data_IF_360546187247
#
_entry.id   IF_360546187247
#
_cell.length_a   1.000
_cell.length_b   1.000
_cell.length_c   1.000
_cell.angle_alpha   90.00
_cell.angle_beta   90.00
_cell.angle_gamma   90.00
#
_symmetry.space_group_name_H-M   'P 1'
#
loop_
_entity.id
_entity.type
_entity.pdbx_description
1 polymer ?
#
# COMPACT_ATOMS: atom_id res chain seq x y z
N UNK A 1 -20.42 -16.20 1.72
CA UNK A 1 -20.51 -15.18 2.68
C UNK A 1 -19.54 -15.37 3.77
N UNK A 2 -18.24 -15.35 3.83
CA UNK A 2 -17.60 -15.27 5.05
C UNK A 2 -18.46 -14.10 6.20
N UNK A 3 -18.51 -14.52 7.39
CA UNK A 3 -18.76 -13.08 8.29
C UNK A 3 -17.82 -11.91 8.26
N UNK A 4 -18.79 -10.98 8.15
CA UNK A 4 -17.40 -10.14 8.07
C UNK A 4 -16.19 -10.10 9.60
N UNK A 5 -15.21 -10.22 9.04
CA UNK A 5 -14.23 -10.13 10.55
C UNK A 5 -14.32 -8.98 11.01
N UNK A 6 -15.00 -8.31 12.11
CA UNK A 6 -14.79 -7.40 12.98
C UNK A 6 -13.22 -7.34 13.74
N UNK A 7 -12.41 -5.93 14.01
CA UNK A 7 -11.76 -6.24 14.35
C UNK A 7 -11.59 -4.65 15.37
N UNK A 8 -10.68 -4.56 16.66
CA UNK A 8 -10.82 -3.36 17.10
C UNK A 8 -9.87 -2.02 16.79
N UNK A 9 -10.22 -0.99 16.49
CA UNK A 9 -9.23 0.06 15.64
C UNK A 9 -7.99 -0.11 16.52
N UNK A 10 -6.87 0.65 16.25
CA UNK A 10 -5.79 1.26 17.05
C UNK A 10 -6.16 2.46 17.53
N UNK A 11 -5.63 2.01 19.00
CA UNK A 11 -5.90 3.31 19.84
C UNK A 11 -5.16 4.44 18.95
N UNK A 12 -6.12 5.74 19.50
CA UNK A 12 -5.31 7.22 18.66
C UNK A 12 -3.86 7.41 19.28
N UNK A 13 -3.14 7.13 20.48
CA UNK A 13 -2.43 7.25 20.79
C UNK A 13 -0.62 6.55 19.76
N UNK A 14 -1.05 5.58 19.59
CA UNK A 14 -0.45 4.37 19.08
C UNK A 14 -0.25 4.84 17.85
N UNK A 15 -1.61 5.02 17.03
CA UNK A 15 -1.71 5.71 15.30
C UNK A 15 -0.80 6.73 15.60
N UNK A 16 -0.80 7.74 16.33
CA UNK A 16 0.18 8.87 16.32
C UNK A 16 1.34 8.61 16.67
N UNK A 17 1.76 7.38 17.68
CA UNK A 17 2.97 7.22 17.55
C UNK A 17 3.79 6.69 16.08
N UNK A 18 3.20 6.09 15.58
CA UNK A 18 3.52 5.24 14.37
C UNK A 18 3.81 6.77 13.07
N UNK A 19 2.78 7.04 13.19
CA UNK A 19 3.13 8.30 12.44
C UNK A 19 3.65 9.47 12.42
N UNK A 20 3.99 9.86 13.78
CA UNK A 20 5.44 10.95 14.42
C UNK A 20 6.74 9.98 13.34
N UNK A 21 6.75 8.51 13.97
CA UNK A 21 7.99 7.44 13.60
C UNK A 21 8.01 7.80 11.83
N UNK A 22 6.95 7.26 11.22
CA UNK A 22 7.31 7.96 9.75
C UNK A 22 7.65 9.20 8.96
N UNK A 23 7.21 10.16 9.98
CA UNK A 23 7.32 11.67 9.91
C UNK A 23 9.04 12.00 10.37
N UNK A 24 9.26 11.35 11.54
CA UNK A 24 10.80 11.58 11.60
C UNK A 24 11.56 11.42 10.99
N UNK A 25 11.77 9.55 11.16
CA UNK A 25 12.88 8.47 10.64
C UNK A 25 12.08 7.82 9.07
N UNK A 26 11.52 8.06 9.03
CA UNK A 26 10.91 7.81 7.03
C UNK A 26 10.44 6.23 7.53
N UNK A 27 10.08 5.37 8.60
CA UNK A 27 9.80 4.58 8.66
C UNK A 27 8.88 3.76 10.49
N UNK A 28 8.46 3.19 10.39
CA UNK A 28 7.80 2.42 11.38
C UNK A 28 7.47 1.30 11.72
N UNK A 29 7.29 0.75 12.60
CA UNK A 29 7.18 -1.24 12.40
C UNK A 29 6.12 -1.65 13.98
N UNK A 30 5.07 -2.15 13.56
CA UNK A 30 4.33 -2.60 14.10
C UNK A 30 4.01 -3.92 14.19
N UNK A 31 4.55 -4.62 14.99
CA UNK A 31 3.98 -6.28 15.08
C UNK A 31 3.04 -6.72 15.76
N UNK A 32 2.61 -7.78 14.80
CA UNK A 32 1.50 -8.36 15.62
C UNK A 32 0.23 -7.93 15.35
N UNK A 33 0.15 -6.67 14.01
CA UNK A 33 -0.79 -6.09 13.84
C UNK A 33 -2.29 -5.99 13.05
N UNK A 34 -1.84 -7.14 12.09
CA UNK A 34 -2.50 -7.95 11.40
C UNK A 34 -3.08 -9.35 12.75
N UNK A 35 -4.39 -10.22 13.09
CA UNK A 35 -4.98 -11.10 13.60
C UNK A 35 -4.62 -12.38 12.68
N UNK A 36 -4.35 -13.47 12.82
CA UNK A 36 -3.96 -14.48 12.28
C UNK A 36 -5.07 -14.86 11.66
N UNK A 37 -6.12 -14.89 11.98
CA UNK A 37 -7.13 -15.45 11.11
C UNK A 37 -7.20 -14.66 9.97
N UNK A 38 -7.26 -13.64 9.97
CA UNK A 38 -7.31 -12.61 8.62
C UNK A 38 -5.91 -13.09 7.30
N UNK A 39 -4.61 -13.08 8.23
CA UNK A 39 -3.58 -13.39 7.73
C UNK A 39 -3.65 -14.57 6.85
N UNK A 40 -3.82 -15.86 7.70
CA UNK A 40 -4.16 -17.21 6.70
C UNK A 40 -5.43 -16.95 5.60
N UNK A 41 -5.92 -16.31 6.05
CA UNK A 41 -7.56 -16.39 4.93
C UNK A 41 -6.80 -15.72 3.87
N UNK A 42 -5.96 -14.45 4.16
CA UNK A 42 -5.03 -13.65 3.01
C UNK A 42 -4.00 -14.18 2.31
N UNK A 43 -3.68 -15.25 2.93
CA UNK A 43 -1.85 -16.58 2.35
C UNK A 43 -3.09 -17.50 1.37
N UNK A 44 -4.46 -18.33 1.84
CA UNK A 44 -5.05 -18.88 1.07
C UNK A 44 -5.84 -18.60 -0.14
N UNK A 45 -5.71 -17.28 0.09
CA UNK A 45 -6.42 -16.19 -0.97
C UNK A 45 -5.26 -15.92 -2.34
N UNK A 46 -4.16 -15.47 -1.18
CA UNK A 46 -3.22 -15.71 -2.53
C UNK A 46 -2.63 -16.53 -3.24
N UNK A 47 -2.76 -17.74 -2.73
CA UNK A 47 -1.91 -19.09 -3.01
C UNK A 47 -3.43 -19.15 -4.37
N UNK A 48 -4.46 -19.34 -3.81
CA UNK A 48 -5.54 -19.47 -4.52
C UNK A 48 -5.54 -18.40 -6.18
N UNK A 49 -5.59 -17.34 -5.74
CA UNK A 49 -4.90 -16.51 -7.24
C UNK A 49 -3.95 -16.83 -7.81
N UNK A 50 -3.09 -17.34 -7.04
CA UNK A 50 -1.64 -17.34 -8.21
C UNK A 50 -1.82 -18.65 -9.14
N UNK A 51 -2.51 -19.44 -8.19
CA UNK A 51 -3.08 -20.74 -9.25
C UNK A 51 -3.57 -20.79 -10.39
N UNK A 52 -4.89 -20.06 -10.08
CA UNK A 52 -5.88 -19.57 -10.99
C UNK A 52 -5.72 -18.96 -12.47
N UNK A 53 -4.85 -17.70 -11.53
CA UNK A 53 -4.62 -16.60 -12.74
C UNK A 53 -2.67 -17.11 -13.04
N UNK A 54 -2.54 -18.32 -12.85
CA UNK A 54 -1.06 -18.84 -13.34
C UNK A 54 -0.14 -17.65 -13.11
N UNK A 55 -0.17 -17.06 -12.46
CA UNK A 55 1.08 -16.05 -12.13
C UNK A 55 2.27 -16.32 -12.43
N UNK A 56 3.20 -15.76 -13.30
CA UNK A 56 4.59 -16.34 -13.82
C UNK A 56 5.38 -15.49 -12.59
N UNK A 57 6.63 -16.16 -12.97
CA UNK A 57 7.80 -14.98 -12.22
C UNK A 57 7.82 -14.51 -12.76
N UNK A 58 8.64 -13.29 -12.06
CA UNK A 58 9.55 -12.18 -12.82
C UNK A 58 10.23 -12.09 -13.61
N UNK A 59 10.14 -11.62 -15.05
CA UNK A 59 11.16 -11.73 -16.45
C UNK A 59 12.59 -10.54 -15.82
N UNK A 60 12.54 -9.78 -14.99
CA UNK A 60 13.79 -8.78 -14.79
C UNK A 60 14.01 -8.39 -14.06
N UNK A 61 15.16 -7.74 -12.75
CA UNK A 61 15.81 -7.15 -12.06
C UNK A 61 14.61 -6.62 -11.33
N UNK A 62 13.84 -5.68 -11.75
CA UNK A 62 12.74 -5.19 -10.71
C UNK A 62 11.58 -5.62 -10.27
N UNK A 63 11.16 -6.65 -11.32
CA UNK A 63 10.03 -7.54 -11.03
C UNK A 63 10.43 -8.79 -10.12
N UNK A 64 11.86 -9.01 -10.21
CA UNK A 64 12.67 -10.26 -10.03
C UNK A 64 12.68 -11.90 -10.40
N UNK A 65 13.40 -12.54 -10.38
CA UNK A 65 13.32 -13.94 -11.29
C UNK A 65 12.70 -15.13 -11.11
N UNK A 66 12.79 -14.71 -9.51
CA UNK A 66 12.26 -15.47 -8.08
C UNK A 66 11.39 -15.36 -7.29
N UNK A 67 10.49 -13.97 -8.17
CA UNK A 67 9.56 -13.28 -7.65
C UNK A 67 8.13 -13.46 -8.44
N UNK A 68 7.03 -13.71 -7.36
CA UNK A 68 5.57 -13.70 -8.34
C UNK A 68 5.16 -12.71 -7.74
N UNK A 69 4.27 -12.03 -8.53
CA UNK A 69 3.01 -10.48 -8.09
C UNK A 69 1.94 -10.76 -8.66
N UNK A 70 1.30 -10.20 -7.69
CA UNK A 70 -0.56 -10.27 -7.98
C UNK A 70 -0.57 -8.73 -8.00
N UNK A 71 -0.40 -8.29 -9.11
CA UNK A 71 -1.41 -6.95 -9.55
C UNK A 71 -2.55 -6.48 -9.40
N UNK A 72 -3.38 -5.27 -9.25
CA UNK A 72 -4.51 -5.12 -8.93
C UNK A 72 -5.16 -6.11 -8.37
N UNK A 73 -5.12 -6.48 -7.14
CA UNK A 73 -5.70 -7.48 -6.06
C UNK A 73 -6.77 -7.04 -6.30
N UNK A 74 -7.50 -6.22 -5.73
CA UNK A 74 -9.04 -5.55 -5.68
C UNK A 74 -10.05 -6.24 -6.93
N UNK A 75 -9.24 -6.37 -8.18
CA UNK A 75 -10.18 -6.94 -9.29
C UNK A 75 -9.70 -8.51 -8.90
N UNK A 76 -9.23 -9.48 -8.64
CA UNK A 76 -8.92 -11.05 -8.13
C UNK A 76 -9.85 -11.41 -6.89
N UNK A 77 -10.11 -10.92 -5.96
CA UNK A 77 -11.25 -11.39 -4.62
C UNK A 77 -11.25 -10.81 -4.21
N UNK A 78 -12.33 -10.54 -3.32
CA UNK A 78 -13.53 -9.51 -2.54
C UNK A 78 -12.71 -9.44 -1.17
N UNK A 79 -11.95 -10.73 -1.11
CA UNK A 79 -10.77 -11.07 0.79
C UNK A 79 -10.21 -9.69 0.59
N UNK A 80 -9.20 -9.10 -0.61
CA UNK A 80 -8.16 -8.17 -0.79
C UNK A 80 -8.75 -7.01 -0.43
N UNK A 81 -10.11 -6.40 -0.56
CA UNK A 81 -10.99 -5.20 0.37
C UNK A 81 -10.53 -4.90 1.46
N UNK A 82 -10.42 -6.22 2.24
CA UNK A 82 -10.24 -5.73 3.66
C UNK A 82 -8.65 -4.88 4.18
N UNK A 83 -7.93 -5.17 3.28
CA UNK A 83 -6.41 -4.71 3.22
C UNK A 83 -6.48 -3.19 3.36
N UNK A 84 -6.50 -2.64 1.97
CA UNK A 84 -6.81 -0.94 1.82
C UNK A 84 -8.06 0.13 3.09
N UNK A 85 -8.59 -0.81 3.42
CA UNK A 85 -9.27 -0.35 4.71
C UNK A 85 -9.28 -0.60 6.17
N UNK A 86 -8.07 -1.43 6.37
CA UNK A 86 -7.91 -2.24 7.71
C UNK A 86 -7.91 -1.09 8.50
N UNK A 87 -8.91 -1.44 9.78
CA UNK A 87 -8.69 -0.09 10.86
C UNK A 87 -7.60 -0.14 12.02
N UNK A 88 -6.58 -0.54 11.84
CA UNK A 88 -5.31 -0.86 12.47
C UNK A 88 -4.10 -0.05 11.66
N UNK A 89 -4.36 -0.48 10.04
CA UNK A 89 -3.18 0.18 9.59
C UNK A 89 -3.51 1.76 8.46
N UNK A 90 -5.38 1.82 8.12
CA UNK A 90 -5.34 3.17 7.37
C UNK A 90 -5.43 4.18 8.23
N UNK A 91 -5.61 4.71 9.18
CA UNK A 91 -5.66 5.73 10.11
C UNK A 91 -3.84 5.91 10.53
N UNK A 92 -2.93 5.18 10.53
CA UNK A 92 -1.70 5.75 10.37
C UNK A 92 -1.16 6.36 8.86
N UNK A 93 -1.84 6.22 7.93
CA UNK A 93 -1.51 6.14 6.42
C UNK A 93 -2.17 7.86 6.27
N UNK A 94 -2.99 7.88 6.87
CA UNK A 94 -4.46 8.68 6.97
C UNK A 94 -4.09 10.38 7.68
N UNK A 95 -3.18 9.90 8.57
CA UNK A 95 -2.28 10.41 9.80
C UNK A 95 -0.75 11.19 9.23
N UNK A 96 -0.44 10.12 8.06
CA UNK A 96 0.73 11.24 7.22
C UNK A 96 0.60 11.79 6.10
N UNK A 97 -0.23 10.76 5.27
CA UNK A 97 -0.45 11.49 3.87
C UNK A 97 -1.84 12.94 4.54
N UNK A 98 -3.32 12.66 4.24
CA UNK A 98 -4.62 13.04 4.78
C UNK A 98 -5.65 12.01 5.06
N UNK A 99 -6.80 12.57 4.96
CA UNK A 99 -8.20 11.58 5.19
C UNK A 99 -8.85 11.34 3.78
N UNK A 100 -8.41 12.19 2.66
CA UNK A 100 -8.47 11.76 1.53
C UNK A 100 -7.44 11.23 0.37
N UNK A 101 -6.51 10.66 1.16
CA UNK A 101 -5.96 9.96 0.23
C UNK A 101 -6.26 8.84 -0.48
N UNK A 102 -5.49 8.44 -1.61
CA UNK A 102 -5.60 7.24 -2.54
C UNK A 102 -4.93 6.15 -2.44
N UNK A 103 -5.84 4.61 -2.60
CA UNK A 103 -4.75 3.76 -2.76
C UNK A 103 -4.45 3.62 -4.28
N UNK A 104 -2.83 4.02 -4.00
CA UNK A 104 -2.42 3.87 -5.81
C UNK A 104 -2.19 2.67 -6.22
N UNK A 105 -1.66 1.73 -5.74
CA UNK A 105 -1.51 0.10 -6.07
C UNK A 105 -1.98 -0.59 -4.70
N UNK A 106 -2.50 -1.90 -5.21
CA UNK A 106 -2.57 -2.84 -4.11
C UNK A 106 -1.75 -4.44 -4.80
N UNK A 107 -0.83 -4.82 -4.24
CA UNK A 107 0.52 -5.77 -4.79
C UNK A 107 0.14 -6.81 -3.74
N UNK A 108 0.38 -8.26 -4.08
CA UNK A 108 0.79 -9.45 -3.66
C UNK A 108 1.76 -9.96 -3.82
N UNK A 109 3.02 -10.02 -3.09
CA UNK A 109 4.40 -10.45 -3.26
C UNK A 109 4.76 -11.58 -2.75
N UNK A 110 4.95 -13.22 -3.70
CA UNK A 110 5.45 -13.99 -2.96
C UNK A 110 7.18 -13.83 -3.76
N UNK A 111 8.17 -13.81 -2.66
CA UNK A 111 9.99 -14.20 -2.97
C UNK A 111 10.22 -15.23 -2.75
N UNK A 112 10.52 -16.40 -3.63
CA UNK A 112 10.98 -17.40 -3.16
C UNK A 112 12.28 -17.62 -3.41
N UNK A 113 13.25 -18.92 -2.73
CA UNK A 113 14.75 -19.84 -2.62
C UNK A 113 15.20 -19.00 -4.03
N UNK A 114 16.31 -18.00 -3.64
CA UNK A 114 17.36 -17.49 -4.26
C UNK A 114 16.68 -16.00 -5.68
N UNK A 115 16.01 -15.68 -4.73
CA UNK A 115 15.48 -14.08 -5.58
C UNK A 115 16.77 -13.42 -4.92
N UNK A 116 17.10 -12.55 -5.74
CA UNK A 116 18.59 -11.65 -5.60
C UNK A 116 18.06 -10.28 -4.54
N UNK A 117 18.69 -9.37 -4.05
CA UNK A 117 18.46 -8.13 -3.44
C UNK A 117 18.18 -7.00 -4.57
N UNK A 118 16.79 -6.44 -4.18
CA UNK A 118 16.15 -5.27 -4.78
C UNK A 118 17.21 -4.29 -4.97
N UNK A 119 17.99 -3.69 -6.49
CA UNK A 119 18.30 -2.19 -6.07
C UNK A 119 17.34 -1.30 -5.18
N UNK A 120 18.22 -0.59 -4.45
CA UNK A 120 17.39 0.92 -3.90
C UNK A 120 16.85 1.64 -4.51
N UNK A 121 15.37 1.90 -4.28
CA UNK A 121 14.54 2.98 -5.02
C UNK A 121 13.67 3.35 -3.91
N UNK A 122 12.91 4.31 -4.63
CA UNK A 122 12.07 5.09 -3.70
C UNK A 122 10.51 5.21 -4.61
N UNK A 123 9.46 4.62 -4.33
CA UNK A 123 8.29 4.42 -4.60
C UNK A 123 7.98 6.11 -5.52
N UNK A 124 8.05 6.93 -4.60
CA UNK A 124 7.79 8.19 -5.10
C UNK A 124 8.77 8.23 -6.45
N UNK A 125 9.73 7.92 -7.35
CA UNK A 125 10.23 8.08 -7.63
C UNK A 125 9.68 8.31 -8.81
N UNK A 126 8.51 7.85 -9.35
CA UNK A 126 7.82 8.36 -10.84
C UNK A 126 7.21 9.79 -10.91
N UNK A 127 7.36 10.60 -9.50
CA UNK A 127 6.98 11.71 -9.79
C UNK A 127 8.19 12.68 -9.78
N UNK A 128 8.00 13.60 -10.45
CA UNK A 128 8.70 14.58 -11.08
C UNK A 128 8.94 15.69 -9.65
N UNK A 129 8.43 15.73 -8.65
CA UNK A 129 9.34 16.58 -7.40
C UNK A 129 10.32 17.36 -7.29
N UNK A 130 10.90 18.29 -6.92
CA UNK A 130 12.02 18.64 -6.24
C UNK A 130 12.01 18.00 -4.23
N UNK A 131 13.62 17.90 -4.84
CA UNK A 131 13.70 16.92 -3.11
C UNK A 131 14.35 17.95 -2.05
N UNK A 132 14.59 17.79 -1.29
CA UNK A 132 13.40 16.75 0.01
C UNK A 132 12.19 17.69 -0.65
N UNK A 133 11.03 16.71 -0.48
CA UNK A 133 9.17 16.95 -0.93
C UNK A 133 8.92 16.94 0.34
N UNK A 134 7.27 17.41 0.30
CA UNK A 134 6.86 17.05 1.27
C UNK A 134 6.13 15.51 1.22
N UNK A 135 5.49 14.41 2.25
CA UNK A 135 5.42 13.13 2.19
C UNK A 135 4.12 13.17 0.87
N UNK A 136 4.21 12.83 -0.25
CA UNK A 136 2.69 12.46 -1.02
C UNK A 136 2.75 11.27 -1.15
N UNK A 137 3.40 10.34 -0.74
CA UNK A 137 3.47 8.31 -0.86
C UNK A 137 3.27 8.30 0.26
N UNK A 138 2.64 7.17 0.55
CA UNK A 138 3.13 6.36 2.26
C UNK A 138 2.77 4.87 1.94
N UNK A 139 3.49 3.74 2.42
CA UNK A 139 3.43 2.74 2.39
C UNK A 139 2.79 1.64 3.51
N UNK A 140 2.19 0.51 3.53
CA UNK A 140 2.08 -0.09 4.60
C UNK A 140 2.22 -1.79 4.11
N UNK A 141 3.45 -2.11 4.52
CA UNK A 141 3.37 -3.41 4.00
C UNK A 141 3.29 -4.47 4.96
N UNK A 142 2.29 -5.37 4.84
CA UNK A 142 2.21 -6.53 5.59
C UNK A 142 2.59 -7.92 5.40
N UNK A 143 3.54 -7.87 6.23
CA UNK A 143 4.58 -9.84 6.37
C UNK A 143 2.96 -10.44 6.63
N UNK A 144 3.04 -11.65 5.61
CA UNK A 144 2.16 -12.61 5.65
C UNK A 144 2.95 -13.98 6.01
N UNK A 145 4.49 -13.80 6.02
CA UNK A 145 5.05 -14.64 6.77
C UNK A 145 6.12 -13.81 7.25
N UNK A 146 7.03 -14.23 8.19
CA UNK A 146 7.71 -13.81 8.73
C UNK A 146 8.48 -13.02 8.06
N UNK A 147 9.35 -11.82 8.09
CA UNK A 147 10.83 -11.28 7.43
C UNK A 147 12.11 -11.29 7.97
N UNK A 148 13.10 -11.79 7.57
CA UNK A 148 14.23 -11.92 8.60
C UNK A 148 15.10 -11.92 7.80
N UNK A 149 16.47 -11.81 8.55
CA UNK A 149 17.92 -11.32 7.28
C UNK A 149 17.90 -11.89 6.63
N UNK A 150 17.55 -13.34 6.43
CA UNK A 150 18.19 -14.64 5.41
C UNK A 150 16.71 -15.01 4.78
N UNK A 151 15.91 -14.28 4.70
CA UNK A 151 14.77 -14.83 3.65
C UNK A 151 14.54 -13.42 3.14
N UNK A 152 14.79 -12.09 2.77
CA UNK A 152 14.92 -10.92 2.13
C UNK A 152 14.44 -9.90 2.71
N UNK A 153 14.01 -9.84 3.89
CA UNK A 153 13.48 -9.00 4.68
C UNK A 153 13.91 -7.69 4.20
N UNK A 154 13.09 -6.41 4.08
CA UNK A 154 12.91 -5.37 3.15
C UNK A 154 14.06 -4.55 3.57
N UNK A 155 15.16 -3.93 3.08
CA UNK A 155 16.41 -3.06 3.68
C UNK A 155 15.61 -1.53 3.14
N UNK A 156 16.26 -0.77 4.37
CA UNK A 156 15.54 0.76 4.09
C UNK A 156 17.13 1.41 5.29
N UNK A 157 16.92 2.94 4.18
CA UNK A 157 17.80 3.43 4.78
C UNK A 157 17.46 4.62 5.89
N UNK A 158 17.36 4.40 7.05
CA UNK A 158 16.48 5.62 7.78
C UNK A 158 16.96 7.00 7.00
N UNK A 159 16.24 7.98 7.54
CA UNK A 159 16.38 8.82 7.06
C UNK A 159 16.58 9.69 5.78
N UNK A 160 16.60 8.88 4.65
CA UNK A 160 16.85 9.08 3.35
C UNK A 160 15.55 9.87 2.97
N UNK A 161 14.78 9.82 3.28
CA UNK A 161 13.72 10.72 2.77
C UNK A 161 13.83 11.79 3.18
N UNK A 162 14.48 12.40 3.80
CA UNK A 162 14.96 13.91 3.22
C UNK A 162 16.34 14.35 2.59
N UNK A 163 16.55 13.39 1.51
CA UNK A 163 18.30 13.77 0.84
C UNK A 163 17.44 14.30 -0.42
N UNK A 164 18.74 15.23 -1.07
CA UNK A 164 17.73 16.12 -2.03
C UNK A 164 17.79 15.01 -3.59
N UNK A 165 18.18 13.90 -3.68
CA UNK A 165 18.11 12.95 -4.33
C UNK A 165 17.30 11.84 -4.54
N UNK A 166 18.02 10.76 -5.38
CA UNK A 166 17.21 9.52 -5.53
C UNK A 166 18.43 8.66 -5.19
N UNK A 167 18.35 7.31 -5.01
CA UNK A 167 19.64 6.21 -4.96
C UNK A 167 19.68 6.50 -6.12
N UNK A 168 21.41 5.95 -6.44
CA UNK A 168 21.77 5.48 -7.40
C UNK A 168 22.50 4.15 -7.86
N UNK A 169 22.73 3.89 -7.98
CA UNK A 169 22.76 2.37 -8.29
C UNK A 169 24.75 2.74 -7.84
N UNK A 170 25.16 1.55 -6.86
CA UNK A 170 26.20 1.41 -5.89
C UNK A 170 26.89 3.02 -4.89
N UNK A 171 25.55 3.48 -4.64
CA UNK A 171 25.54 4.69 -3.36
C UNK A 171 26.05 3.20 -2.10
N UNK A 172 27.04 3.87 -1.39
CA UNK A 172 27.20 3.12 0.42
C UNK A 172 26.71 3.92 0.69
N UNK A 173 25.42 3.36 1.73
CA UNK A 173 24.49 3.94 2.67
C UNK A 173 24.49 2.96 4.13
N UNK A 174 23.84 3.22 4.98
CA UNK A 174 23.81 2.60 5.79
C UNK A 174 22.29 2.08 6.14
N UNK A 175 22.05 1.04 5.36
CA UNK A 175 20.97 0.42 4.98
C UNK A 175 20.73 -0.74 6.31
N UNK A 176 19.39 -0.52 6.83
CA UNK A 176 19.00 -1.45 8.00
C UNK A 176 18.35 -2.57 7.80
N UNK A 177 17.92 -3.63 7.17
CA UNK A 177 17.33 -4.84 7.32
C UNK A 177 15.93 -5.11 8.02
N UNK A 178 14.65 -4.56 7.76
CA UNK A 178 13.85 -4.41 8.61
C UNK A 178 13.19 -6.06 9.18
N UNK A 179 13.23 -6.86 10.20
CA UNK A 179 12.65 -7.98 10.76
C UNK A 179 11.73 -8.01 11.12
N UNK A 180 10.67 -8.45 11.31
CA UNK A 180 9.67 -8.69 11.46
C UNK A 180 8.23 -9.79 11.46
N UNK A 181 7.90 -10.62 12.64
CA UNK A 181 7.42 -11.49 12.53
C UNK A 181 5.82 -11.60 12.08
N UNK A 182 5.41 -12.67 11.40
CA UNK A 182 4.01 -12.64 10.81
C UNK A 182 3.33 -11.92 11.40
N UNK A 183 1.97 -11.24 10.24
CA UNK A 183 0.91 -10.64 11.08
C UNK A 183 1.59 -8.92 11.42
N UNK A 184 2.61 -8.52 11.30
CA UNK A 184 3.71 -7.01 11.00
C UNK A 184 3.32 -6.35 10.01
N UNK A 185 3.07 -5.05 10.47
CA UNK A 185 2.97 -4.33 9.10
C UNK A 185 4.43 -3.27 9.23
N UNK A 186 4.94 -2.96 8.24
CA UNK A 186 6.00 -2.04 7.68
C UNK A 186 5.36 -0.88 7.30
N UNK A 187 5.31 0.35 7.77
CA UNK A 187 4.57 1.90 7.29
C UNK A 187 6.14 2.54 7.02
N UNK A 188 6.23 3.13 5.66
CA UNK A 188 7.10 4.21 5.43
C UNK A 188 6.78 5.55 4.36
N UNK A 189 7.72 6.31 4.75
CA UNK A 189 7.58 7.59 3.37
C UNK A 189 8.23 6.80 2.20
N UNK A 190 7.16 7.23 0.92
CA UNK A 190 7.46 6.63 -0.33
C UNK A 190 8.57 7.39 -0.72
N UNK A 191 9.39 8.79 -0.57
CA UNK A 191 10.91 8.88 -0.80
C UNK A 191 11.65 7.87 0.04
N UNK A 192 11.23 7.42 1.11
CA UNK A 192 12.64 6.18 1.95
C UNK A 192 13.42 5.46 0.93
N UNK A 193 14.74 5.67 0.69
CA UNK A 193 15.44 4.74 -0.25
C UNK A 193 15.31 3.28 0.77
N UNK A 194 14.76 2.42 -0.12
CA UNK A 194 14.40 1.26 0.34
C UNK A 194 14.48 -0.05 -0.59
N UNK A 195 14.61 -1.42 -0.34
CA UNK A 195 14.39 -2.66 -1.39
C UNK A 195 14.31 -3.69 -0.69
N UNK A 196 13.48 -4.78 -1.68
CA UNK A 196 13.31 -6.42 -0.68
C UNK A 196 14.80 -6.90 -0.64
N UNK A 197 14.78 -7.30 -0.08
CA UNK A 197 16.35 -8.11 1.00
C UNK A 197 16.56 -9.71 -0.39
N UNK A 198 17.52 -10.05 -0.40
CA UNK A 198 17.93 -11.34 -1.20
C UNK A 198 17.50 -12.82 -0.29
N UNK A 199 16.49 -13.65 -0.34
CA UNK A 199 16.18 -14.90 0.05
C UNK A 199 16.72 -15.76 0.16
N UNK A 200 17.60 -16.04 0.60
CA UNK A 200 18.68 -17.41 1.01
C UNK A 200 18.27 -19.07 1.33
N UNK A 201 17.06 -18.35 2.04
CA UNK A 201 16.40 -19.83 2.57
C UNK A 201 15.71 -20.61 1.72
N UNK A 202 15.06 -21.81 2.21
CA UNK A 202 14.45 -22.69 1.48
C UNK A 202 13.01 -22.46 1.04
N UNK A 203 12.61 -21.63 1.69
CA UNK A 203 10.97 -21.26 2.04
C UNK A 203 10.60 -19.93 1.19
N UNK A 204 9.17 -19.34 0.69
CA UNK A 204 8.89 -18.60 0.79
C UNK A 204 8.83 -17.39 1.55
N UNK A 205 8.78 -16.11 0.78
CA UNK A 205 8.28 -14.97 1.46
C UNK A 205 7.12 -14.41 1.15
N UNK A 206 6.03 -14.32 1.81
CA UNK A 206 4.79 -13.39 1.54
C UNK A 206 4.34 -12.22 2.33
N UNK A 207 4.53 -10.97 1.46
CA UNK A 207 3.56 -10.21 1.66
C UNK A 207 2.62 -9.19 0.43
N UNK A 208 1.67 -8.33 1.63
CA UNK A 208 0.71 -7.43 0.95
C UNK A 208 1.44 -6.30 0.68
N UNK A 209 2.00 -5.19 -0.50
CA UNK A 209 2.19 -3.44 -0.51
C UNK A 209 0.46 -2.90 -0.34
N UNK A 210 0.44 -2.31 0.46
CA UNK A 210 -0.73 -1.24 0.04
C UNK A 210 0.05 0.20 0.07
N UNK A 211 -0.07 0.39 -1.64
CA UNK A 211 1.04 1.91 -1.41
C UNK A 211 -0.35 2.85 -1.70
N UNK A 212 -0.48 4.06 -0.78
CA UNK A 212 -1.07 4.91 -1.30
C UNK A 212 -0.53 6.50 -1.45
N UNK A 213 -0.93 7.11 -2.08
CA UNK A 213 -0.96 8.72 -2.07
C UNK A 213 -1.88 9.43 -2.14
N UNK A 214 -1.25 10.50 -2.12
CA UNK A 214 -1.98 12.01 -2.03
C UNK A 214 -3.55 12.26 -2.77
N UNK A 215 -4.48 12.36 -2.09
CA UNK A 215 -5.58 12.33 -3.21
C UNK A 215 -5.50 13.35 -4.28
N UNK A 216 -4.44 14.31 -4.54
CA UNK A 216 -4.37 15.17 -5.85
C UNK A 216 -3.62 14.04 -6.46
N UNK A 217 -2.90 13.32 -6.98
CA UNK A 217 -1.87 12.88 -7.53
C UNK A 217 -3.07 11.72 -8.08
N UNK A 218 -2.18 11.33 -9.59
CA UNK A 218 -2.62 10.16 -10.41
C UNK A 218 -2.09 8.68 -9.67
N UNK A 219 -2.72 7.77 -9.41
CA UNK A 219 -2.46 6.55 -9.07
C UNK A 219 -1.76 5.69 -9.95
N UNK A 220 -0.98 4.62 -9.47
CA UNK A 220 -0.15 3.92 -10.02
C UNK A 220 -0.94 2.88 -11.24
N UNK A 221 -1.73 2.10 -10.40
CA UNK A 221 -3.10 1.12 -10.95
C UNK A 221 -3.64 2.06 -11.24
N UNK A 222 -4.52 2.57 -12.55
CA UNK A 222 -5.89 3.25 -12.90
C UNK A 222 -7.21 2.21 -12.65
N UNK A 223 -7.19 2.19 -11.07
CA UNK A 223 -8.63 1.56 -10.53
C UNK A 223 -10.01 2.21 -11.23
N UNK A 224 -9.77 3.45 -11.44
CA UNK A 224 -11.08 3.93 -12.30
C UNK A 224 -11.38 2.69 -13.75
N UNK A 225 -10.06 2.57 -14.47
CA UNK A 225 -10.26 1.43 -15.31
C UNK A 225 -10.15 0.15 -15.13
N UNK A 226 -9.41 -0.07 -14.41
CA UNK A 226 -9.14 -1.26 -13.60
C UNK A 226 -10.36 -2.63 -13.05
N UNK A 227 -10.96 -1.50 -12.24
CA UNK A 227 -12.06 -1.94 -11.61
C UNK A 227 -13.68 -1.60 -12.33
N UNK A 228 -14.58 -2.93 -12.79
CA UNK A 228 -15.91 -2.56 -12.99
C UNK A 228 -16.84 -1.41 -11.83
N UNK A 229 -17.45 -0.66 -12.75
CA UNK A 229 -18.75 0.08 -11.92
C UNK A 229 -19.44 -0.48 -10.56
N UNK A 230 -19.62 -1.62 -11.36
CA UNK A 230 -20.38 -3.43 -9.92
C UNK A 230 -19.47 -3.38 -9.36
N UNK A 231 -18.27 -3.90 -9.34
CA UNK A 231 -17.58 -3.76 -8.51
C UNK A 231 -17.13 -2.84 -7.17
N UNK A 232 -17.57 -1.67 -8.02
CA UNK A 232 -16.56 -0.45 -7.28
C UNK A 232 -18.08 0.24 -5.78
N UNK A 233 -19.91 -0.40 -6.94
CA UNK A 233 -20.54 -0.37 -6.23
C UNK A 233 -20.78 -0.63 -5.02
N UNK A 234 -20.17 -2.07 -4.93
CA UNK A 234 -20.44 -3.32 -3.76
C UNK A 234 -19.70 -3.29 -3.18
N UNK A 235 -18.33 -2.07 -3.33
CA UNK A 235 -17.19 -1.58 -1.64
C UNK A 235 -17.66 -0.77 -1.16
N UNK A 236 -17.58 -1.30 0.23
CA UNK A 236 -17.83 0.14 1.27
C UNK A 236 -17.06 1.39 1.04
N UNK A 237 -17.93 2.47 1.76
CA UNK A 237 -17.99 3.79 1.04
C UNK A 237 -16.36 4.27 0.71
N UNK A 238 -15.94 4.00 1.92
CA UNK A 238 -13.97 4.86 2.18
C UNK A 238 -13.44 3.56 0.91
N UNK A 239 -13.44 2.24 0.91
CA UNK A 239 -12.84 1.76 -0.54
C UNK A 239 -13.04 2.25 -2.03
N UNK A 240 -14.13 2.84 -1.66
CA UNK A 240 -14.87 3.12 -3.21
C UNK A 240 -14.38 4.99 -3.08
N UNK A 241 -13.82 5.56 -2.36
CA UNK A 241 -12.93 6.68 -2.24
C UNK A 241 -11.52 6.70 -2.68
N UNK A 242 -10.92 5.34 -1.98
CA UNK A 242 -9.48 5.32 -2.05
C UNK A 242 -9.07 4.56 -3.29
N UNK A 243 -10.39 3.95 -3.98
CA UNK A 243 -9.90 4.01 -5.85
C UNK A 243 -10.36 5.17 -6.77
N UNK A 244 -10.84 6.34 -6.35
CA UNK A 244 -10.57 7.28 -6.84
C UNK A 244 -12.18 7.48 -7.55
N UNK A 245 -12.73 7.31 -6.69
CA UNK A 245 -14.11 7.90 -7.21
C UNK A 245 -14.77 8.79 -6.39
N UNK A 246 -14.47 9.18 -5.45
CA UNK A 246 -13.97 10.25 -4.23
C UNK A 246 -13.67 11.54 -5.34
N UNK A 247 -13.80 12.86 -4.41
CA UNK A 247 -12.85 13.95 -4.74
C UNK A 247 -12.24 14.55 -3.84
N UNK A 248 -11.00 15.41 -4.02
CA UNK A 248 -10.14 15.41 -2.85
C UNK A 248 -10.38 17.09 -2.97
N UNK A 249 -10.84 17.15 -1.80
CA UNK A 249 -11.14 18.98 -1.29
C UNK A 249 -12.65 19.23 -1.96
N UNK A 250 -13.35 18.33 -2.51
CA UNK A 250 -14.71 18.72 -3.39
C UNK A 250 -14.03 19.50 -4.89
N UNK A 251 -13.11 19.42 -4.99
CA UNK A 251 -12.95 19.50 -6.11
C UNK A 251 -11.98 18.74 -7.40
N UNK A 252 -10.91 17.98 -6.91
CA UNK A 252 -9.83 17.50 -7.77
C UNK A 252 -10.48 15.84 -8.56
N UNK A 253 -10.64 15.89 -9.20
CA UNK A 253 -11.12 13.97 -9.54
C UNK A 253 -12.26 14.04 -10.06
N UNK A 254 -13.40 15.54 -10.06
CA UNK A 254 -14.72 16.00 -10.61
C UNK A 254 -14.96 14.88 -12.59
N UNK A 255 -15.90 14.59 -11.95
CA UNK A 255 -16.73 14.58 -13.99
C UNK A 255 -17.90 15.44 -13.58
N UNK A 256 -18.35 16.27 -14.87
CA UNK A 256 -19.12 17.15 -14.91
C UNK A 256 -19.51 18.29 -13.85
N UNK A 257 -18.48 18.23 -12.78
CA UNK A 257 -19.07 19.34 -12.07
C UNK A 257 -19.79 18.17 -11.00
N UNK A 258 -19.33 17.25 -10.75
CA UNK A 258 -20.14 15.65 -9.84
C UNK A 258 -19.03 15.07 -8.95
N UNK A 259 -19.11 14.39 -7.98
CA UNK A 259 -18.23 13.35 -7.33
C UNK A 259 -19.12 12.11 -8.30
N UNK A 260 -17.72 11.73 -9.03
CA UNK A 260 -17.48 10.47 -9.49
C UNK A 260 -18.37 9.12 -9.25
N UNK A 261 -18.50 9.55 -7.30
CA UNK A 261 -19.24 7.90 -6.74
C UNK A 261 -20.99 7.96 -7.04
N UNK A 262 -21.57 9.30 -7.49
CA UNK A 262 -22.26 9.58 -8.18
C UNK A 262 -23.18 8.24 -9.04
N UNK A 263 -21.97 7.79 -9.84
CA UNK A 263 -21.64 7.17 -11.06
C UNK A 263 -22.02 5.00 -10.51
N UNK A 264 -22.23 4.94 -9.30
CA UNK A 264 -22.16 4.45 -8.73
C UNK A 264 -22.86 3.99 -7.69
N UNK A 265 -23.80 5.01 -7.21
CA UNK A 265 -24.55 5.53 -6.01
C UNK A 265 -25.07 6.67 -6.15
N UNK A 266 -26.41 6.37 -6.84
CA UNK A 266 -27.05 7.59 -7.29
C UNK A 266 -27.45 8.51 -6.09
N UNK A 267 -27.76 8.35 -5.19
CA UNK A 267 -28.36 8.54 -4.14
C UNK A 267 -26.95 9.20 -2.98
N UNK A 268 -25.69 9.50 -3.27
CA UNK A 268 -24.84 9.66 -2.16
C UNK A 268 -24.87 11.82 -2.60
N UNK A 269 -25.24 11.69 -1.74
CA UNK A 269 -24.73 13.36 -1.39
C UNK A 269 -23.50 13.84 -1.76
N UNK A 270 -23.43 15.00 -2.36
CA UNK A 270 -22.36 15.33 -3.55
C UNK A 270 -21.45 16.64 -2.12
N UNK A 271 -20.14 15.93 -1.75
CA UNK A 271 -19.42 16.86 -1.04
C UNK A 271 -18.77 18.08 -1.93
N UNK A 272 -18.94 18.67 -3.71
CA UNK A 272 -18.56 19.72 -3.82
C UNK A 272 -18.38 20.69 -3.42
N UNK A 273 -17.36 21.64 -3.90
CA UNK A 273 -16.99 22.72 -3.34
C UNK A 273 -18.13 23.83 -3.39
N UNK A 274 -18.51 23.83 -5.22
CA UNK A 274 -19.71 25.15 -5.50
C UNK A 274 -20.67 24.63 -4.67
N UNK A 275 -21.14 23.45 -4.27
CA UNK A 275 -22.50 23.61 -2.89
C UNK A 275 -22.27 24.11 -1.56
N UNK A 276 -20.66 24.10 -1.34
CA UNK A 276 -20.39 24.73 0.15
C UNK A 276 -20.57 26.81 -0.08
N UNK A 277 -20.45 26.89 -1.26
CA UNK A 277 -20.21 28.46 -1.71
C UNK A 277 -21.63 29.23 -1.60
N UNK A 278 -22.58 28.45 -1.76
CA UNK A 278 -23.95 28.61 -2.39
C UNK A 278 -24.83 28.55 -0.21
N UNK A 279 -24.27 28.62 0.27
CA UNK A 279 -24.78 28.53 1.86
C UNK A 279 -24.22 29.70 2.71
#
# INVERSE_FOLDING_TARGET
>A
MSEAMEFEPLEELEVARLAAQVAERGYAVAENLIPDELREALVEGIDRAMHEFEIPYGDNEFLGHCTRRIFNLLARDRLFETTPTFCRTLPVIERVLDDECLLSSLTAIEMNPGQARQPLHADDGSYGFPRPSPTFVALAIWALTDFTAENGGTHIVPGSQGRDRRPNRGDEVDAIQVEMPAGSVLFYNGSIWHGGGENRTDARRVGIVNNYCAGFLRQEESQILALSRERVAAFEPRLRRLVGYGTYRGLIGHVDQRSPEALVDPEIDSDMVWKRIHR
#
